data_IF_552028762295
#
_entry.id   IF_552028762295
#
_cell.length_a   1.000
_cell.length_b   1.000
_cell.length_c   1.000
_cell.angle_alpha   90.00
_cell.angle_beta   90.00
_cell.angle_gamma   90.00
#
_symmetry.space_group_name_H-M   'P 1'
#
loop_
_entity.id
_entity.type
_entity.pdbx_description
1 polymer ?
#
# COMPACT_ATOMS: atom_id res chain seq x y z
N UNK A 1 22.95 -10.54 -13.28
CA UNK A 1 21.13 -9.94 -13.63
C UNK A 1 20.39 -11.36 -13.37
N UNK A 2 19.84 -11.37 -12.92
CA UNK A 2 18.67 -13.03 -12.33
C UNK A 2 17.30 -12.94 -13.67
N UNK A 3 17.89 -13.31 -14.62
CA UNK A 3 17.14 -13.01 -15.81
C UNK A 3 15.53 -14.26 -15.66
N UNK A 4 15.49 -15.14 -14.80
CA UNK A 4 14.21 -15.84 -13.90
C UNK A 4 14.53 -16.48 -12.42
N UNK A 5 13.68 -16.24 -11.74
CA UNK A 5 13.74 -16.82 -10.65
C UNK A 5 12.86 -18.57 -10.63
N UNK A 6 13.53 -19.76 -10.90
CA UNK A 6 13.31 -20.68 -10.95
C UNK A 6 13.76 -21.34 -9.26
N UNK A 7 12.23 -21.39 -8.37
CA UNK A 7 12.48 -22.07 -7.32
C UNK A 7 12.63 -23.30 -7.16
N UNK A 8 14.31 -23.81 -7.26
CA UNK A 8 14.65 -25.47 -7.18
C UNK A 8 14.44 -26.21 -5.57
N UNK A 9 13.29 -25.78 -4.78
CA UNK A 9 13.86 -26.57 -3.76
C UNK A 9 12.56 -27.14 -3.33
N UNK A 10 12.38 -28.47 -3.76
CA UNK A 10 11.49 -29.43 -3.88
C UNK A 10 11.74 -30.15 -2.45
N UNK A 11 12.51 -29.91 -1.90
CA UNK A 11 12.73 -30.57 -0.17
C UNK A 11 11.75 -29.47 0.31
N UNK A 12 11.35 -28.61 0.24
CA UNK A 12 10.04 -28.09 1.12
C UNK A 12 8.88 -27.27 0.34
N UNK A 13 8.38 -27.65 -0.71
CA UNK A 13 7.64 -27.47 -1.34
C UNK A 13 6.19 -28.03 -0.84
N UNK A 14 4.87 -26.59 -0.20
CA UNK A 14 3.95 -27.19 0.45
C UNK A 14 3.37 -27.08 -1.37
N UNK A 15 2.54 -28.33 -1.29
CA UNK A 15 1.62 -28.85 -2.26
C UNK A 15 0.79 -27.69 -2.86
N UNK A 16 0.47 -26.76 -2.92
CA UNK A 16 -0.61 -25.83 -3.30
C UNK A 16 0.00 -24.77 -4.17
N UNK A 17 1.70 -24.99 -4.69
CA UNK A 17 2.04 -23.40 -5.39
C UNK A 17 2.67 -24.06 -7.31
N UNK A 18 1.46 -24.01 -8.13
CA UNK A 18 1.82 -24.08 -8.98
C UNK A 18 2.87 -23.37 -9.91
N UNK A 19 4.15 -24.25 -10.03
CA UNK A 19 5.23 -24.03 -10.68
C UNK A 19 4.64 -22.73 -11.58
N UNK A 20 4.76 -21.66 -12.03
CA UNK A 20 4.44 -20.58 -12.91
C UNK A 20 6.06 -19.65 -13.22
N UNK A 21 6.18 -20.01 -14.18
CA UNK A 21 7.21 -19.15 -14.70
C UNK A 21 7.09 -17.86 -15.11
N UNK A 22 7.83 -16.26 -14.94
CA UNK A 22 7.05 -15.39 -14.92
C UNK A 22 7.95 -14.87 -15.50
N UNK A 23 8.38 -14.11 -16.96
CA UNK A 23 9.39 -13.84 -17.54
C UNK A 23 10.13 -12.20 -16.53
N UNK A 24 10.95 -11.96 -16.98
CA UNK A 24 10.68 -10.32 -16.23
C UNK A 24 12.32 -9.82 -17.43
N UNK A 25 11.64 -8.59 -17.80
CA UNK A 25 12.31 -7.78 -18.34
C UNK A 25 13.16 -6.85 -17.54
N UNK A 26 13.73 -5.71 -18.18
CA UNK A 26 14.47 -4.91 -17.84
C UNK A 26 14.88 -3.62 -18.51
N UNK A 27 14.82 -2.45 -18.12
CA UNK A 27 15.09 -1.38 -19.09
C UNK A 27 16.44 -0.74 -18.43
N UNK A 28 17.23 0.23 -19.29
CA UNK A 28 18.62 0.31 -19.13
C UNK A 28 18.74 1.10 -18.06
N UNK A 29 17.87 1.60 -17.07
CA UNK A 29 17.78 2.22 -16.13
C UNK A 29 17.15 1.40 -14.95
N UNK A 30 17.28 -0.31 -15.15
CA UNK A 30 16.90 -0.98 -13.95
C UNK A 30 15.69 -1.38 -13.35
N UNK A 31 15.01 -0.59 -14.34
CA UNK A 31 12.97 -0.56 -14.08
C UNK A 31 12.69 -2.00 -14.97
N UNK A 32 11.95 -2.76 -14.11
CA UNK A 32 11.08 -3.67 -15.20
C UNK A 32 10.28 -3.37 -16.28
N UNK A 33 10.23 -2.98 -17.47
CA UNK A 33 9.47 -2.96 -18.14
C UNK A 33 8.65 -4.06 -18.85
N UNK A 34 8.64 -5.43 -18.59
CA UNK A 34 7.55 -6.23 -18.40
C UNK A 34 7.41 -7.59 -17.31
N UNK A 35 6.64 -7.66 -16.94
CA UNK A 35 6.33 -8.87 -15.76
C UNK A 35 5.67 -9.91 -16.24
N UNK A 36 5.72 -10.72 -16.38
CA UNK A 36 4.98 -12.09 -17.17
C UNK A 36 4.51 -11.34 -18.40
N UNK A 37 3.03 -11.23 -18.57
CA UNK A 37 2.46 -10.82 -19.46
C UNK A 37 2.44 -9.60 -19.51
N UNK A 38 2.56 -8.72 -18.17
CA UNK A 38 1.96 -7.25 -18.10
C UNK A 38 3.46 -6.33 -18.39
N UNK A 39 3.26 -5.32 -19.37
CA UNK A 39 4.38 -4.36 -19.51
C UNK A 39 3.92 -3.49 -18.73
N UNK A 40 4.95 -2.82 -18.21
CA UNK A 40 4.92 -1.79 -16.96
C UNK A 40 5.55 -0.60 -18.08
N UNK A 41 5.11 0.60 -17.26
CA UNK A 41 5.31 1.75 -17.99
C UNK A 41 5.77 2.71 -16.51
N UNK A 42 7.04 3.84 -16.74
CA UNK A 42 7.27 4.26 -15.88
C UNK A 42 7.77 6.27 -16.41
N UNK A 43 7.73 7.17 -15.88
CA UNK A 43 7.99 8.68 -15.69
C UNK A 43 9.76 8.79 -15.76
N UNK A 44 9.91 10.10 -16.38
CA UNK A 44 10.89 10.32 -16.47
C UNK A 44 12.23 10.19 -14.53
N UNK A 45 10.79 10.72 -13.87
CA UNK A 45 11.58 10.56 -12.34
C UNK A 45 11.96 9.08 -11.92
N UNK A 46 11.49 7.72 -12.92
CA UNK A 46 11.40 6.47 -12.76
C UNK A 46 9.87 5.93 -11.43
N UNK A 47 8.58 6.90 -11.80
CA UNK A 47 7.87 6.31 -11.05
C UNK A 47 7.10 5.90 -11.99
N UNK A 48 6.72 4.80 -11.16
CA UNK A 48 5.25 3.62 -11.93
C UNK A 48 4.42 4.25 -12.71
N UNK A 49 4.27 4.69 -14.23
CA UNK A 49 2.80 5.50 -14.54
C UNK A 49 1.97 3.79 -14.96
N UNK A 50 1.98 3.13 -15.34
CA UNK A 50 1.36 1.80 -15.58
C UNK A 50 1.76 0.08 -15.19
N UNK A 51 1.13 -0.92 -14.53
CA UNK A 51 1.08 -1.64 -14.28
C UNK A 51 0.59 -2.91 -14.93
N UNK A 52 0.01 -2.18 -16.67
CA UNK A 52 -0.39 -3.08 -17.92
C UNK A 52 -1.77 -3.55 -17.50
N UNK A 53 -2.07 -3.04 -16.01
CA UNK A 53 -4.09 -3.04 -16.05
C UNK A 53 -4.20 -1.43 -15.51
N UNK A 54 -3.53 -0.99 -14.54
CA UNK A 54 -3.66 0.57 -13.91
C UNK A 54 -2.34 1.51 -14.03
N UNK A 55 -3.42 2.71 -14.63
CA UNK A 55 -2.36 3.76 -15.07
C UNK A 55 -2.21 4.93 -13.80
N UNK A 56 -1.28 5.34 -13.36
CA UNK A 56 -0.87 6.13 -12.27
C UNK A 56 -0.43 7.37 -13.04
N UNK A 57 -1.04 8.51 -12.03
CA UNK A 57 -0.63 10.02 -11.79
C UNK A 57 -0.20 10.03 -10.81
N UNK A 58 1.08 11.29 -10.71
CA UNK A 58 2.15 11.67 -9.85
C UNK A 58 2.27 13.10 -9.62
N UNK A 59 2.14 13.95 -8.80
CA UNK A 59 2.27 15.54 -8.73
C UNK A 59 3.68 16.06 -8.60
N UNK A 60 4.24 17.18 -8.79
CA UNK A 60 5.63 17.33 -8.96
C UNK A 60 6.70 16.76 -7.68
N UNK A 61 5.79 16.48 -6.53
CA UNK A 61 6.71 16.14 -6.02
C UNK A 61 7.00 14.48 -5.62
N UNK A 62 6.28 14.15 -7.02
CA UNK A 62 6.58 12.64 -7.02
C UNK A 62 5.40 11.69 -6.08
N UNK A 63 4.27 12.24 -5.81
CA UNK A 63 2.70 11.30 -5.01
C UNK A 63 2.51 11.21 -5.80
N UNK A 64 2.09 9.99 -5.77
CA UNK A 64 0.60 9.28 -6.28
C UNK A 64 -0.74 10.11 -6.05
N UNK A 65 -0.79 10.79 -7.27
CA UNK A 65 -3.00 11.76 -7.23
C UNK A 65 -3.95 10.37 -7.29
N UNK A 66 -3.54 9.60 -8.52
CA UNK A 66 -4.72 8.55 -9.04
C UNK A 66 -4.08 7.80 -9.18
N UNK A 67 -5.07 6.43 -9.01
CA UNK A 67 -4.79 5.21 -9.85
C UNK A 67 -6.32 5.02 -11.16
N UNK A 68 -6.03 4.48 -11.98
CA UNK A 68 -7.17 4.66 -12.50
C UNK A 68 -7.29 2.98 -14.09
N UNK A 69 -8.22 2.58 -13.86
CA UNK A 69 -8.56 1.38 -14.57
C UNK A 69 -8.68 -0.48 -13.91
N UNK A 70 -8.12 -0.92 -13.39
CA UNK A 70 -8.44 -2.40 -12.17
C UNK A 70 -9.02 -1.81 -11.30
N UNK A 71 -7.79 -0.61 -10.58
CA UNK A 71 -7.96 -0.32 -9.35
C UNK A 71 -8.32 1.39 -9.54
N UNK A 72 -9.42 2.14 -8.76
CA UNK A 72 -9.68 3.27 -8.90
C UNK A 72 -9.21 3.90 -8.08
N UNK A 73 -8.69 5.37 -7.72
CA UNK A 73 -8.24 5.83 -6.45
C UNK A 73 -8.02 7.36 -6.94
N UNK A 74 -8.07 8.36 -6.20
CA UNK A 74 -8.04 9.28 -6.10
C UNK A 74 -7.61 10.08 -4.61
N UNK A 75 -6.23 10.63 -4.50
CA UNK A 75 -5.27 10.68 -3.36
C UNK A 75 -5.04 12.24 -2.92
N UNK A 76 -5.32 12.98 -2.14
CA UNK A 76 -4.87 13.95 -1.76
C UNK A 76 -4.07 14.44 -0.89
N UNK A 77 -3.08 15.36 -0.59
CA UNK A 77 -2.18 15.32 0.52
C UNK A 77 -2.70 16.96 0.94
N UNK A 78 -1.96 17.16 2.31
CA UNK A 78 -1.89 18.06 2.84
C UNK A 78 -0.60 18.88 2.53
N UNK A 79 -0.35 20.38 3.13
CA UNK A 79 0.60 21.21 3.23
C UNK A 79 1.79 20.67 3.49
N UNK A 80 1.86 19.74 4.30
CA UNK A 80 2.85 19.00 5.28
C UNK A 80 3.69 17.90 4.19
N UNK A 81 2.79 17.45 3.18
CA UNK A 81 3.15 16.20 2.27
C UNK A 81 2.13 14.95 2.97
N UNK A 82 1.76 14.98 3.98
CA UNK A 82 0.97 13.83 4.36
C UNK A 82 -0.53 13.60 3.77
N UNK A 83 -0.72 12.11 3.29
CA UNK A 83 -1.70 11.92 2.92
C UNK A 83 -3.56 12.46 3.40
N UNK A 84 -4.14 13.19 3.02
CA UNK A 84 -5.21 13.60 3.75
C UNK A 84 -6.63 13.00 3.39
N UNK A 85 -6.72 12.40 2.39
CA UNK A 85 -7.66 11.75 1.67
C UNK A 85 -7.59 10.58 1.19
N UNK A 86 -8.25 9.61 0.35
CA UNK A 86 -8.78 9.06 -0.56
C UNK A 86 -9.70 9.01 -1.05
N UNK A 87 -10.14 8.73 -2.42
CA UNK A 87 -11.86 8.47 -2.78
C UNK A 87 -11.87 7.98 -3.97
N UNK A 88 -12.91 6.91 -4.29
CA UNK A 88 -13.10 6.07 -5.43
C UNK A 88 -13.43 7.13 -6.26
N UNK A 89 -13.94 6.72 -7.52
CA UNK A 89 -15.17 7.41 -8.24
C UNK A 89 -16.00 8.05 -8.17
N UNK A 90 -15.96 9.56 -8.71
CA UNK A 90 -17.36 10.33 -8.28
C UNK A 90 -17.30 10.27 -6.39
N UNK A 91 -16.11 10.21 -5.58
CA UNK A 91 -15.74 10.57 -4.18
C UNK A 91 -16.58 9.38 -3.50
N UNK A 92 -16.80 7.91 -4.65
CA UNK A 92 -17.00 6.77 -3.60
C UNK A 92 -16.16 6.27 -2.58
N UNK A 93 -16.63 5.85 -1.51
CA UNK A 93 -15.66 5.07 -0.45
C UNK A 93 -14.74 6.46 -0.27
N UNK A 94 -14.82 7.95 0.13
CA UNK A 94 -13.70 8.64 0.44
C UNK A 94 -13.45 8.40 1.90
N UNK A 95 -12.64 8.04 2.48
CA UNK A 95 -11.70 8.30 3.44
C UNK A 95 -10.66 9.49 3.39
N UNK A 96 -10.89 10.43 4.70
CA UNK A 96 -10.02 11.13 5.26
C UNK A 96 -9.36 10.97 6.37
N UNK A 97 -8.21 11.60 6.27
CA UNK A 97 -7.47 11.17 7.48
C UNK A 97 -7.02 12.45 8.55
N UNK A 98 -6.92 11.77 9.72
CA UNK A 98 -7.03 12.99 11.06
C UNK A 98 -5.59 13.17 11.62
N UNK A 99 -4.39 13.95 11.87
CA UNK A 99 -3.59 13.84 12.39
C UNK A 99 -3.10 14.66 13.47
N UNK A 100 -2.49 13.79 14.50
CA UNK A 100 -1.91 14.95 15.81
C UNK A 100 -0.39 15.15 15.58
N UNK A 101 0.40 16.12 15.56
CA UNK A 101 1.62 16.29 15.25
C UNK A 101 2.09 15.57 13.63
N UNK A 102 2.61 14.61 13.82
CA UNK A 102 2.97 13.67 13.03
C UNK A 102 2.20 11.70 12.62
N UNK A 103 1.16 11.55 13.88
CA UNK A 103 0.45 10.53 14.47
C UNK A 103 -0.84 10.81 13.63
N UNK A 104 -1.24 9.68 13.25
CA UNK A 104 -2.42 9.56 12.19
C UNK A 104 -3.34 9.51 13.51
N UNK A 105 -4.52 9.95 13.95
CA UNK A 105 -5.52 9.87 15.15
C UNK A 105 -6.49 8.92 14.61
N UNK A 106 -6.88 9.86 13.93
CA UNK A 106 -8.48 9.28 13.12
C UNK A 106 -9.14 8.84 11.70
N UNK A 107 -9.81 8.31 11.37
CA UNK A 107 -10.05 8.28 9.92
C UNK A 107 -11.60 8.41 9.51
N UNK A 108 -12.21 9.30 9.23
CA UNK A 108 -13.51 9.46 8.74
C UNK A 108 -13.56 9.47 7.28
N UNK A 109 -15.28 9.48 7.43
CA UNK A 109 -15.57 8.56 5.83
C UNK A 109 -16.16 10.35 4.77
N UNK A 110 -16.57 10.27 3.65
CA UNK A 110 -16.63 11.31 3.20
C UNK A 110 -18.07 12.23 4.09
N UNK A 111 -18.94 11.47 4.59
CA UNK A 111 -19.80 12.66 5.09
C UNK A 111 -19.44 12.75 6.76
N UNK A 112 -18.10 12.68 7.19
CA UNK A 112 -17.63 12.53 8.69
C UNK A 112 -18.27 12.32 9.55
N UNK A 113 -18.48 10.77 9.15
CA UNK A 113 -18.48 9.71 10.87
C UNK A 113 -17.18 9.54 10.50
N UNK A 114 -17.04 9.08 12.20
CA UNK A 114 -15.66 8.83 12.49
C UNK A 114 -15.96 6.84 12.03
N UNK A 115 -14.42 6.76 11.42
CA UNK A 115 -14.82 5.20 10.60
C UNK A 115 -13.81 4.61 11.74
N UNK A 116 -11.95 5.27 11.60
CA UNK A 116 -11.36 4.40 12.54
C UNK A 116 -10.73 5.58 13.87
N UNK A 117 -10.25 5.14 14.69
CA UNK A 117 -9.71 6.20 16.21
C UNK A 117 -8.42 5.28 16.17
N UNK A 118 -7.18 5.83 16.19
CA UNK A 118 -5.90 5.18 16.80
C UNK A 118 -5.57 5.55 18.25
N UNK A 119 -4.99 4.63 19.30
CA UNK A 119 -4.49 5.53 19.98
C UNK A 119 -3.35 5.15 20.00
N UNK A 120 -1.83 6.36 20.18
CA UNK A 120 -0.73 5.47 20.44
C UNK A 120 -0.14 5.53 22.05
N UNK A 121 0.67 4.92 21.94
CA UNK A 121 1.22 4.64 23.15
C UNK A 121 2.54 5.86 23.35
N UNK A 122 3.34 5.30 24.75
CA UNK A 122 4.04 6.69 25.22
C UNK A 122 5.01 6.36 24.01
N UNK A 123 5.13 5.84 23.39
CA UNK A 123 6.69 5.88 22.20
C UNK A 123 6.07 6.38 20.87
N UNK A 124 6.90 6.61 19.97
CA UNK A 124 6.65 6.92 18.66
C UNK A 124 6.35 5.89 17.83
N UNK A 125 5.94 5.86 16.65
CA UNK A 125 5.14 5.04 16.34
C UNK A 125 4.69 3.27 16.72
N UNK A 126 3.78 3.45 18.07
CA UNK A 126 3.24 2.14 18.03
C UNK A 126 1.84 2.61 18.46
N UNK A 127 1.07 2.11 17.89
CA UNK A 127 -0.53 2.06 17.70
C UNK A 127 -0.74 0.96 18.28
N UNK A 128 -0.99 1.24 19.28
CA UNK A 128 -1.21 -0.63 20.52
C UNK A 128 -3.13 -0.62 20.08
N UNK A 129 -3.44 0.11 19.81
CA UNK A 129 -5.56 -0.05 19.22
C UNK A 129 -5.62 0.77 18.57
N UNK A 130 -6.65 0.14 17.91
CA UNK A 130 -7.80 0.97 17.03
C UNK A 130 -8.98 0.41 16.75
N UNK A 131 -9.81 1.08 17.09
CA UNK A 131 -11.65 0.94 17.13
C UNK A 131 -12.27 0.94 15.81
N UNK A 132 -12.68 0.04 15.49
CA UNK A 132 -13.64 -0.02 14.02
C UNK A 132 -15.05 1.10 14.16
N UNK A 133 -15.39 1.99 13.61
CA UNK A 133 -16.65 3.09 13.66
C UNK A 133 -16.76 3.68 15.19
N UNK A 134 -17.77 4.63 14.83
CA UNK A 134 -17.75 5.59 16.38
C UNK A 134 -17.89 4.67 17.58
N UNK A 135 -17.92 3.68 17.87
CA UNK A 135 -17.91 2.82 19.01
C UNK A 135 -16.61 2.93 19.73
N UNK A 136 -16.42 2.48 20.88
CA UNK A 136 -15.50 1.85 21.81
C UNK A 136 -15.36 0.18 21.76
N UNK A 137 -16.41 -0.23 21.04
CA UNK A 137 -16.51 -1.73 21.19
C UNK A 137 -16.29 -2.29 20.30
N UNK A 138 -15.22 -2.25 19.56
CA UNK A 138 -14.33 -3.32 18.19
C UNK A 138 -13.42 -2.86 18.46
N UNK A 139 -12.43 -3.24 19.29
CA UNK A 139 -10.91 -2.97 19.44
C UNK A 139 -10.66 -4.17 18.82
N UNK A 140 -9.34 -3.64 18.14
CA UNK A 140 -8.58 -4.08 17.34
C UNK A 140 -7.08 -4.04 17.84
N UNK A 141 -5.57 -5.18 17.72
CA UNK A 141 -4.87 -4.41 18.31
C UNK A 141 -3.49 -4.96 16.86
N UNK A 142 -2.36 -4.25 16.73
CA UNK A 142 -1.60 -4.62 15.90
C UNK A 142 -0.81 -5.92 16.64
N UNK A 143 -0.59 -7.18 16.88
CA UNK A 143 -0.01 -8.44 17.42
C UNK A 143 1.43 -7.74 16.56
N UNK A 144 2.58 -7.34 17.57
CA UNK A 144 4.03 -7.43 17.23
C UNK A 144 4.11 -8.57 17.14
N UNK A 145 4.21 -9.27 15.72
CA UNK A 145 4.79 -10.69 15.29
C UNK A 145 6.44 -10.86 16.34
N UNK A 146 6.43 -10.73 17.35
CA UNK A 146 7.72 -11.55 18.06
C UNK A 146 8.04 -12.88 17.48
N UNK A 147 8.45 -12.55 16.47
CA UNK A 147 9.03 -14.45 16.31
C UNK A 147 9.82 -14.99 17.28
N UNK A 148 9.69 -15.23 18.21
CA UNK A 148 10.94 -16.05 18.56
C UNK A 148 11.16 -17.21 18.19
N UNK A 149 12.39 -16.91 17.13
CA UNK A 149 13.24 -18.23 17.41
C UNK A 149 13.76 -18.64 18.53
N UNK A 150 13.78 -19.83 18.88
CA UNK A 150 13.78 -20.79 19.69
C UNK A 150 14.82 -21.55 19.15
N UNK A 151 16.39 -21.29 19.28
CA UNK A 151 17.10 -22.26 18.66
C UNK A 151 17.57 -23.50 19.91
N UNK A 152 17.45 -24.60 19.33
CA UNK A 152 17.83 -25.46 20.04
C UNK A 152 19.10 -26.61 19.37
#
# INVERSE_FOLDING_TARGET
>A
QLISNSRNNDAYAWYGASTVDRGYTTNGLNQYSVVGQASLGYDANGNLTSDGSTSFLYDVENRLTSASGATTATLSYDPLGRLYQTAGPSGAGTTRFLYDGDELVAEYDGAGALLRRYVHGAAVDDPIVWYEGASLTDRRHLLTLGITVTVH
#
